data_IF_173144891547
#
_entry.id   IF_173144891547
#
_cell.length_a   1.000
_cell.length_b   1.000
_cell.length_c   1.000
_cell.angle_alpha   90.00
_cell.angle_beta   90.00
_cell.angle_gamma   90.00
#
_symmetry.space_group_name_H-M   'P 1'
#
loop_
_entity.id
_entity.type
_entity.pdbx_description
1 polymer ?
#
# COMPACT_ATOMS: atom_id res chain seq x y z
N UNK A 1 1.64 -19.88 26.94
CA UNK A 1 1.11 -20.67 25.61
C UNK A 1 1.12 -19.21 24.45
N UNK A 2 0.44 -17.65 24.49
CA UNK A 2 0.13 -16.85 24.16
C UNK A 2 1.66 -15.96 23.67
N UNK A 3 2.21 -16.15 24.33
CA UNK A 3 3.50 -15.88 24.10
C UNK A 3 4.40 -16.73 23.22
N UNK A 4 4.23 -17.92 22.91
CA UNK A 4 4.98 -18.51 21.33
C UNK A 4 4.06 -18.74 20.59
N UNK A 5 2.91 -18.57 20.70
CA UNK A 5 1.79 -18.76 19.17
C UNK A 5 2.13 -16.77 18.91
N UNK A 6 1.84 -16.11 19.73
CA UNK A 6 2.72 -14.68 19.06
C UNK A 6 3.58 -14.67 17.94
N UNK A 7 4.74 -15.71 18.93
CA UNK A 7 6.20 -15.56 18.51
C UNK A 7 6.41 -15.99 17.09
N UNK A 8 5.20 -17.29 16.52
CA UNK A 8 5.18 -17.53 15.79
C UNK A 8 4.41 -16.94 14.13
N UNK A 9 3.35 -16.16 14.98
CA UNK A 9 2.91 -14.95 13.77
C UNK A 9 3.47 -13.84 13.61
N UNK A 10 4.47 -13.25 14.67
CA UNK A 10 5.58 -12.34 14.49
C UNK A 10 6.45 -12.91 13.29
N UNK A 11 6.64 -14.35 13.26
CA UNK A 11 8.01 -14.65 12.31
C UNK A 11 7.39 -15.46 11.14
N UNK A 12 7.40 -15.32 10.58
CA UNK A 12 7.12 -15.98 9.30
C UNK A 12 8.80 -16.17 8.63
N UNK A 13 9.40 -16.83 9.36
CA UNK A 13 11.04 -17.14 8.72
C UNK A 13 11.29 -17.48 7.57
N UNK A 14 11.40 -16.91 6.46
CA UNK A 14 11.72 -17.74 5.62
C UNK A 14 13.32 -18.76 5.69
N UNK A 15 13.86 -19.29 4.75
CA UNK A 15 14.85 -20.03 5.14
C UNK A 15 16.51 -19.65 4.93
N UNK A 16 15.76 -18.18 4.03
CA UNK A 16 16.84 -17.33 4.15
C UNK A 16 16.32 -16.09 5.44
N UNK A 17 17.84 -16.17 6.38
CA UNK A 17 17.51 -15.00 7.31
C UNK A 17 17.51 -13.66 6.93
N UNK A 18 18.03 -13.15 5.41
CA UNK A 18 17.83 -11.92 5.59
C UNK A 18 16.73 -11.27 4.83
N UNK A 19 15.48 -12.03 5.19
CA UNK A 19 14.48 -11.68 4.67
C UNK A 19 12.64 -12.31 5.73
N UNK A 20 12.60 -11.64 6.80
CA UNK A 20 11.45 -11.35 7.78
C UNK A 20 10.00 -10.66 7.57
N UNK A 21 8.92 -11.49 7.87
CA UNK A 21 7.61 -11.11 8.06
C UNK A 21 7.59 -10.77 9.62
N UNK A 22 7.17 -9.50 9.90
CA UNK A 22 6.70 -9.43 11.54
C UNK A 22 5.02 -9.14 11.61
N UNK A 23 4.22 -9.05 12.68
CA UNK A 23 2.72 -8.82 12.52
C UNK A 23 2.85 -8.14 14.28
N UNK A 24 1.65 -7.67 14.05
CA UNK A 24 1.45 -7.05 15.45
C UNK A 24 0.51 -7.38 16.26
N UNK A 25 0.65 -8.32 16.93
CA UNK A 25 -0.25 -8.79 17.66
C UNK A 25 -0.94 -7.90 18.44
N UNK A 26 -0.61 -7.30 19.77
CA UNK A 26 -1.10 -6.43 20.65
C UNK A 26 -1.94 -5.42 19.53
N UNK A 27 -1.81 -4.64 18.46
CA UNK A 27 -2.07 -4.10 17.91
C UNK A 27 -3.33 -4.79 17.23
N UNK A 28 -3.44 -6.44 16.80
CA UNK A 28 -4.59 -6.77 15.99
C UNK A 28 -5.68 -7.67 17.40
N UNK A 29 -5.00 -7.99 18.85
CA UNK A 29 -5.51 -8.84 19.48
C UNK A 29 -7.11 -8.64 20.31
N UNK A 30 -7.10 -7.27 19.89
CA UNK A 30 -8.10 -6.59 20.70
C UNK A 30 -9.51 -6.79 19.62
N UNK A 31 -9.36 -6.50 18.27
CA UNK A 31 -10.61 -7.03 17.52
C UNK A 31 -10.65 -8.42 17.09
N UNK A 32 -9.39 -9.14 17.41
CA UNK A 32 -9.80 -10.40 16.44
C UNK A 32 -9.62 -11.70 17.73
N UNK A 33 -9.19 -11.35 18.84
CA UNK A 33 -8.88 -12.36 19.77
C UNK A 33 -7.62 -13.11 19.95
N UNK A 34 -7.44 -14.14 20.41
CA UNK A 34 -6.63 -14.76 20.85
C UNK A 34 -6.44 -16.29 19.44
N UNK A 35 -7.61 -16.46 18.67
CA UNK A 35 -7.61 -17.40 17.60
C UNK A 35 -8.06 -16.75 16.59
N UNK A 36 -6.52 -16.30 15.84
CA UNK A 36 -6.74 -15.82 14.81
C UNK A 36 -5.43 -15.96 13.55
N UNK A 37 -5.68 -16.02 12.23
CA UNK A 37 -4.13 -15.95 12.07
C UNK A 37 -4.36 -15.10 10.39
N UNK A 38 -3.33 -14.69 10.21
CA UNK A 38 -2.63 -13.78 8.85
C UNK A 38 -3.57 -15.14 7.34
N UNK A 39 -4.22 -14.46 6.88
CA UNK A 39 -4.82 -14.91 5.34
C UNK A 39 -3.99 -14.06 4.58
N UNK A 40 -3.67 -15.18 3.68
CA UNK A 40 -2.30 -15.13 2.23
C UNK A 40 -1.16 -13.59 2.92
N UNK A 41 -1.30 -12.70 2.66
CA UNK A 41 -0.37 -11.42 2.95
C UNK A 41 -0.02 -10.96 4.48
N UNK A 42 -1.43 -10.32 4.38
CA UNK A 42 -1.59 -9.06 5.84
C UNK A 42 -2.66 -9.16 6.46
N UNK A 43 -3.53 -9.86 6.27
CA UNK A 43 -5.15 -9.76 6.45
C UNK A 43 -5.04 -10.34 7.54
N UNK A 44 -5.48 -9.97 9.04
CA UNK A 44 -5.88 -10.86 10.11
C UNK A 44 -7.19 -11.51 9.90
N UNK A 45 -7.92 -12.53 10.57
CA UNK A 45 -8.87 -13.08 10.12
C UNK A 45 -9.42 -14.16 11.30
N UNK A 46 -10.21 -14.10 11.75
CA UNK A 46 -10.51 -15.29 12.76
C UNK A 46 -10.83 -17.05 12.73
N UNK A 47 -10.33 -17.74 12.90
CA UNK A 47 -10.28 -19.22 12.13
C UNK A 47 -11.63 -19.79 12.52
N UNK A 48 -11.95 -20.11 11.38
CA UNK A 48 -13.15 -20.60 11.75
C UNK A 48 -14.56 -19.92 11.40
N UNK A 49 -14.39 -18.60 12.25
CA UNK A 49 -15.13 -17.56 12.08
C UNK A 49 -15.69 -16.52 10.84
N UNK A 50 -14.71 -16.54 9.88
CA UNK A 50 -14.75 -15.11 9.03
C UNK A 50 -14.35 -15.88 8.14
N UNK A 51 -15.08 -15.60 7.04
CA UNK A 51 -14.99 -16.08 5.59
C UNK A 51 -14.69 -14.49 4.66
N UNK A 52 -13.33 -14.73 3.85
CA UNK A 52 -12.76 -13.45 3.52
C UNK A 52 -13.31 -13.55 1.75
N UNK A 53 -13.90 -12.06 1.15
CA UNK A 53 -13.90 -12.37 -0.67
C UNK A 53 -13.08 -11.45 -0.93
N UNK A 54 -11.59 -11.80 -1.40
CA UNK A 54 -11.05 -10.60 -1.86
C UNK A 54 -11.26 -10.53 -3.45
N UNK A 55 -11.22 -9.03 -3.23
CA UNK A 55 -11.49 -8.30 -4.89
C UNK A 55 -10.15 -7.57 -5.58
N UNK A 56 -10.47 -6.87 -6.55
CA UNK A 56 -9.57 -5.71 -7.17
C UNK A 56 -8.70 -5.08 -6.36
N UNK A 57 -7.71 -4.17 -6.53
CA UNK A 57 -7.44 -2.63 -5.75
C UNK A 57 -8.42 -1.98 -6.57
N UNK A 58 -8.44 -0.35 -6.03
CA UNK A 58 -8.68 1.01 -6.19
C UNK A 58 -7.25 1.80 -6.49
N UNK A 59 -6.89 2.23 -7.68
CA UNK A 59 -5.96 3.16 -7.62
C UNK A 59 -6.24 4.49 -7.33
N UNK A 60 -5.63 4.65 -6.43
CA UNK A 60 -6.37 6.26 -5.69
C UNK A 60 -5.21 7.05 -6.33
N UNK A 61 -4.44 6.76 -7.25
CA UNK A 61 -3.41 8.12 -8.02
C UNK A 61 -4.02 8.36 -9.34
N UNK A 62 -4.34 7.37 -9.71
CA UNK A 62 -5.36 7.23 -11.17
C UNK A 62 -7.09 8.30 -11.32
N UNK A 63 -6.97 7.81 -10.04
CA UNK A 63 -8.45 8.56 -9.29
C UNK A 63 -8.18 10.11 -9.04
N UNK A 64 -7.07 10.45 -8.53
CA UNK A 64 -6.72 12.06 -8.84
C UNK A 64 -6.52 12.64 -9.70
N UNK A 65 -6.24 11.63 -10.80
CA UNK A 65 -6.23 12.11 -12.16
C UNK A 65 -7.36 12.58 -12.81
N UNK A 66 -8.48 11.57 -12.46
CA UNK A 66 -9.55 11.68 -12.63
C UNK A 66 -10.72 12.78 -12.27
N UNK A 67 -10.42 13.07 -11.24
CA UNK A 67 -10.91 14.14 -10.53
C UNK A 67 -10.51 15.28 -11.03
N UNK A 68 -9.18 15.96 -11.64
CA UNK A 68 -8.33 16.70 -11.86
C UNK A 68 -9.05 17.04 -13.46
N UNK A 69 -9.62 16.20 -14.20
CA UNK A 69 -10.18 16.20 -15.66
C UNK A 69 -11.08 15.46 -15.80
N UNK A 70 -11.98 15.68 -14.80
CA UNK A 70 -13.42 15.81 -14.60
C UNK A 70 -14.36 14.67 -15.47
N UNK A 71 -13.46 13.31 -14.87
CA UNK A 71 -13.63 11.95 -15.02
C UNK A 71 -13.40 11.32 -16.12
N UNK A 72 -12.03 11.84 -17.17
CA UNK A 72 -11.42 11.61 -18.39
C UNK A 72 -10.40 10.97 -18.09
N UNK A 73 -9.87 10.26 -18.77
CA UNK A 73 -8.85 9.27 -18.48
C UNK A 73 -7.48 10.39 -18.91
N UNK A 74 -6.44 10.50 -18.25
CA UNK A 74 -5.03 11.12 -18.83
C UNK A 74 -4.14 10.75 -19.97
N UNK A 75 -4.84 9.36 -20.17
CA UNK A 75 -3.92 8.63 -21.37
C UNK A 75 -4.56 8.76 -22.24
N UNK A 76 -5.50 8.22 -22.29
CA UNK A 76 -6.48 7.61 -23.79
C UNK A 76 -7.30 9.10 -23.79
N UNK A 77 -7.77 9.82 -23.24
CA UNK A 77 -8.80 10.87 -23.05
C UNK A 77 -10.27 10.35 -22.79
N UNK A 78 -10.38 9.02 -22.90
CA UNK A 78 -11.61 8.57 -22.71
C UNK A 78 -12.45 8.73 -21.66
N UNK A 79 -14.10 9.24 -21.48
CA UNK A 79 -14.51 9.33 -20.28
C UNK A 79 -15.02 8.24 -19.61
N UNK A 80 -14.34 7.78 -18.49
CA UNK A 80 -14.16 6.50 -17.80
C UNK A 80 -14.93 6.91 -16.50
N UNK A 81 -15.10 8.03 -15.59
CA UNK A 81 -16.53 8.71 -14.80
C UNK A 81 -17.84 9.27 -15.56
N UNK A 82 -18.49 9.48 -14.69
CA UNK A 82 -19.34 10.76 -15.18
C UNK A 82 -18.48 11.92 -14.88
N UNK A 83 -19.46 12.96 -15.89
CA UNK A 83 -18.60 13.81 -16.16
C UNK A 83 -19.06 15.03 -14.89
N UNK A 84 -17.74 15.26 -14.26
CA UNK A 84 -17.81 16.10 -13.72
C UNK A 84 -17.23 17.39 -14.05
N UNK A 85 -17.16 18.45 -13.48
CA UNK A 85 -16.56 19.49 -13.44
C UNK A 85 -14.92 19.65 -13.66
N UNK A 86 -14.20 19.79 -14.56
CA UNK A 86 -12.54 19.06 -14.82
C UNK A 86 -12.20 20.91 -13.72
N UNK A 87 -10.82 20.92 -13.70
CA UNK A 87 -9.87 21.63 -13.27
C UNK A 87 -9.30 22.35 -14.23
N UNK A 88 -9.71 23.83 -14.50
CA UNK A 88 -9.74 24.53 -15.67
C UNK A 88 -8.13 25.26 -15.66
N UNK A 89 -7.88 25.85 -13.97
CA UNK A 89 -6.90 26.87 -13.84
C UNK A 89 -5.62 26.33 -14.37
N UNK A 90 -4.67 27.33 -14.35
CA UNK A 90 -3.40 27.30 -14.82
C UNK A 90 -2.34 26.59 -13.28
N UNK A 91 -2.59 26.60 -12.14
CA UNK A 91 -2.17 26.39 -10.91
C UNK A 91 -3.38 25.15 -10.29
N UNK A 92 -3.59 24.38 -9.57
CA UNK A 92 -3.92 24.05 -8.51
C UNK A 92 -4.36 24.46 -7.18
N UNK A 93 -5.28 24.33 -7.19
CA UNK A 93 -5.80 24.97 -5.28
C UNK A 93 -6.09 23.79 -4.70
N UNK A 94 -5.10 23.74 -3.87
CA UNK A 94 -5.72 22.22 -2.07
C UNK A 94 -6.94 21.96 -2.28
N UNK A 95 -7.94 23.55 -2.44
CA UNK A 95 -9.44 22.42 -1.18
C UNK A 95 -10.13 22.27 -2.98
N UNK A 96 -9.59 23.09 -3.77
CA UNK A 96 -10.92 22.75 -5.17
C UNK A 96 -10.11 21.51 -5.37
N UNK A 97 -9.05 20.69 -5.56
CA UNK A 97 -8.55 19.53 -5.96
C UNK A 97 -8.81 18.42 -4.89
N UNK A 98 -9.14 18.67 -3.34
CA UNK A 98 -9.34 18.44 -2.46
C UNK A 98 -11.24 17.87 -2.76
N UNK A 99 -11.89 18.66 -3.10
CA UNK A 99 -13.24 18.62 -3.39
C UNK A 99 -13.75 17.48 -4.37
N UNK A 100 -12.90 17.96 -5.54
CA UNK A 100 -13.29 17.09 -6.59
C UNK A 100 -12.61 16.11 -6.48
N UNK A 101 -11.62 15.71 -5.97
CA UNK A 101 -10.64 13.94 -5.59
C UNK A 101 -12.25 13.66 -4.68
N UNK A 102 -12.79 13.98 -3.65
CA UNK A 102 -13.51 13.58 -2.51
C UNK A 102 -15.11 12.97 -3.49
N UNK A 103 -15.19 14.13 -4.30
CA UNK A 103 -16.58 13.50 -5.20
C UNK A 103 -16.06 12.07 -6.46
N UNK A 104 -14.61 12.09 -7.15
CA UNK A 104 -14.48 11.13 -7.64
C UNK A 104 -14.24 10.03 -6.75
N UNK A 105 -13.68 9.72 -5.58
CA UNK A 105 -13.47 8.81 -4.59
C UNK A 105 -14.69 8.00 -4.38
N UNK A 106 -16.19 9.24 -3.93
CA UNK A 106 -17.40 8.44 -3.45
C UNK A 106 -17.63 7.69 -4.55
N UNK A 107 -17.82 8.17 -6.33
CA UNK A 107 -17.90 7.48 -7.29
C UNK A 107 -17.24 6.29 -7.22
N UNK A 108 -15.97 6.30 -7.20
CA UNK A 108 -15.51 5.12 -7.09
C UNK A 108 -15.51 4.04 -6.56
N UNK A 109 -15.96 4.49 -5.24
CA UNK A 109 -16.49 3.41 -3.64
C UNK A 109 -17.90 2.74 -4.62
N UNK A 110 -18.68 3.30 -5.24
CA UNK A 110 -19.89 3.01 -5.57
C UNK A 110 -19.33 1.83 -6.64
N UNK A 111 -18.86 2.28 -7.70
CA UNK A 111 -18.19 1.50 -8.64
C UNK A 111 -18.01 0.34 -8.22
N UNK A 112 -16.60 0.15 -7.55
CA UNK A 112 -15.84 -0.80 -7.12
C UNK A 112 -16.83 -2.07 -5.88
N UNK A 113 -17.52 -1.24 -5.03
CA UNK A 113 -18.60 -2.10 -4.46
C UNK A 113 -19.45 -2.67 -5.48
N UNK A 114 -19.92 -2.46 -6.28
CA UNK A 114 -20.73 -2.38 -7.05
C UNK A 114 -20.18 -3.92 -8.21
N UNK A 115 -19.09 -3.57 -8.63
CA UNK A 115 -18.04 -4.64 -9.45
C UNK A 115 -17.85 -5.80 -8.27
N UNK A 116 -17.71 -5.90 -7.04
CA UNK A 116 -17.21 -6.98 -6.14
C UNK A 116 -18.13 -7.83 -5.85
N UNK A 117 -19.54 -7.17 -5.80
CA UNK A 117 -21.13 -7.49 -5.53
C UNK A 117 -21.19 -8.40 -6.67
N UNK A 118 -20.91 -7.86 -7.89
CA UNK A 118 -21.08 -8.70 -8.84
C UNK A 118 -20.11 -9.81 -9.20
N UNK A 119 -18.80 -10.09 -8.93
CA UNK A 119 -17.94 -11.35 -8.75
C UNK A 119 -18.31 -11.97 -7.79
N UNK A 120 -18.80 -12.19 -6.53
CA UNK A 120 -18.84 -12.23 -5.27
C UNK A 120 -20.28 -13.12 -5.67
N UNK A 121 -21.34 -12.88 -6.08
CA UNK A 121 -22.63 -13.11 -6.98
C UNK A 121 -22.58 -14.59 -7.68
N UNK A 122 -21.23 -14.17 -8.49
CA UNK A 122 -20.79 -15.35 -9.67
C UNK A 122 -20.39 -15.90 -9.10
N UNK A 123 -19.34 -16.31 -8.29
CA UNK A 123 -18.03 -16.99 -7.24
C UNK A 123 -19.13 -18.25 -6.63
N UNK A 124 -20.35 -17.94 -6.13
CA UNK A 124 -21.78 -18.14 -5.40
C UNK A 124 -22.36 -18.63 -6.15
N UNK A 125 -22.48 -18.31 -7.16
CA UNK A 125 -23.59 -19.12 -8.43
C UNK A 125 -22.77 -20.55 -8.71
N UNK A 126 -21.90 -20.74 -8.64
CA UNK A 126 -21.04 -21.91 -8.76
C UNK A 126 -20.90 -22.30 -7.21
N UNK A 127 -21.33 -22.11 -6.37
CA UNK A 127 -21.32 -22.90 -5.19
C UNK A 127 -20.33 -22.45 -4.18
N UNK A 128 -19.62 -21.39 -4.53
CA UNK A 128 -17.88 -21.53 -4.21
C UNK A 128 -18.11 -20.73 -2.51
N UNK A 129 -19.22 -20.77 -1.79
CA UNK A 129 -19.36 -20.18 -0.47
C UNK A 129 -19.82 -21.55 0.22
N UNK A 130 -20.14 -22.28 -0.39
CA UNK A 130 -21.05 -23.64 0.30
C UNK A 130 -19.96 -24.53 0.13
N UNK A 131 -18.76 -24.64 -0.23
CA UNK A 131 -17.52 -24.90 -0.22
C UNK A 131 -16.80 -24.33 0.74
N UNK A 132 -16.26 -23.00 0.79
CA UNK A 132 -15.33 -22.69 2.23
C UNK A 132 -16.36 -22.67 3.57
N UNK A 133 -18.18 -22.62 3.54
CA UNK A 133 -18.42 -23.59 4.67
C UNK A 133 -17.82 -24.43 5.39
N UNK A 134 -17.38 -25.49 4.39
CA UNK A 134 -17.12 -26.74 5.40
C UNK A 134 -15.92 -26.60 6.04
N UNK A 135 -14.98 -25.57 6.21
CA UNK A 135 -13.71 -25.06 7.11
C UNK A 135 -14.57 -24.27 7.70
N UNK A 136 -15.73 -24.07 8.34
CA UNK A 136 -16.25 -22.83 8.93
C UNK A 136 -16.94 -23.32 10.06
N UNK A 137 -16.71 -23.01 11.55
CA UNK A 137 -17.78 -23.50 12.81
C UNK A 137 -18.89 -23.20 12.49
N UNK A 138 -19.65 -22.16 11.87
CA UNK A 138 -21.36 -22.22 11.63
C UNK A 138 -21.62 -20.76 11.10
N UNK A 139 -22.07 -20.14 12.56
CA UNK A 139 -21.86 -18.81 12.20
C UNK A 139 -20.96 -17.80 11.75
N UNK A 140 -21.08 -17.30 10.42
CA UNK A 140 -19.38 -17.28 9.69
C UNK A 140 -19.72 -15.42 9.56
N UNK A 141 -19.12 -14.65 10.06
CA UNK A 141 -19.00 -13.49 9.56
C UNK A 141 -18.32 -13.22 7.98
N UNK A 142 -18.99 -12.74 6.94
CA UNK A 142 -18.36 -12.37 5.85
C UNK A 142 -17.83 -10.97 5.77
N UNK A 143 -16.44 -11.46 5.41
CA UNK A 143 -15.80 -9.81 5.23
C UNK A 143 -15.62 -10.03 3.88
N UNK A 144 -15.52 -8.39 3.19
CA UNK A 144 -15.57 -7.93 1.83
C UNK A 144 -13.97 -7.49 1.72
N UNK A 145 -13.00 -7.73 1.12
CA UNK A 145 -11.73 -7.36 1.47
C UNK A 145 -11.33 -6.18 0.05
N UNK A 146 -10.97 -5.07 0.29
CA UNK A 146 -11.06 -3.84 -0.52
C UNK A 146 -9.42 -3.64 -0.53
N UNK A 147 -9.10 -3.42 -1.24
CA UNK A 147 -7.77 -2.66 -1.44
C UNK A 147 -7.53 -1.17 -2.53
N UNK A 148 -6.60 -0.43 -1.67
CA UNK A 148 -6.39 0.65 -2.27
C UNK A 148 -4.85 0.44 -2.68
N UNK A 149 -4.47 1.62 -4.02
CA UNK A 149 -2.62 1.48 -4.54
C UNK A 149 -2.65 2.51 -4.84
N UNK A 150 -1.55 3.40 -4.49
CA UNK A 150 -1.05 4.53 -4.71
C UNK A 150 -1.41 5.79 -3.52
N UNK A 151 -1.33 5.22 -2.48
CA UNK A 151 -1.64 5.99 -1.47
C UNK A 151 -0.38 7.04 -1.06
N UNK A 152 0.81 6.86 -1.06
CA UNK A 152 1.87 7.65 -0.74
C UNK A 152 1.86 8.75 -1.95
N UNK A 153 1.68 8.15 -3.25
CA UNK A 153 1.71 9.27 -4.40
C UNK A 153 0.43 10.36 -4.32
N UNK A 154 -0.56 9.98 -3.75
CA UNK A 154 -1.99 10.76 -3.16
C UNK A 154 -1.36 11.38 -2.67
N UNK A 155 -0.90 11.24 -1.45
CA UNK A 155 -0.49 12.13 0.00
C UNK A 155 0.61 13.27 -0.55
N UNK A 156 1.51 12.43 -1.41
CA UNK A 156 2.86 13.56 -1.99
C UNK A 156 2.46 14.37 -3.09
N UNK A 157 1.30 14.00 -4.10
CA UNK A 157 0.44 14.90 -4.80
C UNK A 157 -0.22 15.76 -4.06
N UNK A 158 -1.50 15.50 -3.33
CA UNK A 158 -1.93 16.70 -2.20
C UNK A 158 -1.09 17.31 -1.57
N UNK A 159 0.28 17.08 -0.67
CA UNK A 159 1.14 17.93 0.13
C UNK A 159 1.49 18.66 -0.87
N UNK A 160 2.00 18.65 -1.87
CA UNK A 160 3.02 19.56 -3.00
C UNK A 160 2.00 20.06 -3.77
N UNK A 161 0.69 20.00 -3.98
CA UNK A 161 -0.64 21.14 -4.43
C UNK A 161 -0.75 21.62 -2.86
N UNK A 162 -0.83 21.33 -1.58
CA UNK A 162 -0.91 22.53 -0.34
C UNK A 162 0.21 23.57 -0.07
N UNK A 163 1.48 22.77 -0.42
CA UNK A 163 2.80 23.61 0.32
C UNK A 163 3.56 24.11 -0.98
N UNK A 164 3.19 23.97 -2.40
CA UNK A 164 3.94 24.63 -3.40
C UNK A 164 3.55 25.03 -4.50
N UNK A 165 3.79 25.45 -5.90
CA UNK A 165 2.94 26.37 -6.84
C UNK A 165 2.82 25.16 -7.75
N UNK A 166 1.49 24.35 -8.44
CA UNK A 166 1.91 23.53 -9.03
C UNK A 166 1.08 23.52 -10.71
N UNK A 167 1.83 23.73 -11.53
CA UNK A 167 1.28 24.56 -12.80
C UNK A 167 0.93 22.83 -13.57
N UNK A 168 0.06 23.19 -14.34
CA UNK A 168 -1.12 22.45 -14.67
C UNK A 168 -0.45 22.25 -16.37
N UNK A 169 0.22 20.99 -17.01
CA UNK A 169 0.16 20.98 -18.43
C UNK A 169 -0.91 20.27 -18.84
N UNK A 170 -1.33 21.30 -20.43
CA UNK A 170 -2.26 20.36 -20.76
C UNK A 170 -2.13 20.05 -22.14
N UNK A 171 -3.00 18.75 -22.57
CA UNK A 171 -2.64 18.54 -24.08
C UNK A 171 -3.87 19.12 -25.09
N UNK A 172 -3.42 18.89 -26.73
CA UNK A 172 -4.41 19.52 -27.38
C UNK A 172 -6.06 19.54 -27.30
N UNK A 173 -5.90 18.38 -25.98
CA UNK A 173 -7.63 18.05 -25.59
C UNK A 173 -8.08 18.30 -24.29
N UNK A 174 -7.32 19.39 -23.93
CA UNK A 174 -7.67 20.39 -22.36
C UNK A 174 -7.25 19.23 -21.36
N UNK A 175 -6.36 18.29 -21.75
CA UNK A 175 -6.20 17.34 -20.45
C UNK A 175 -5.14 18.03 -19.77
N UNK A 176 -5.10 17.57 -18.35
CA UNK A 176 -3.83 17.78 -17.76
C UNK A 176 -3.16 16.14 -17.52
N UNK A 177 -1.79 16.48 -18.71
CA UNK A 177 -1.18 15.43 -18.65
C UNK A 177 0.12 15.40 -18.25
N UNK A 178 1.06 16.67 -17.93
CA UNK A 178 1.87 16.70 -16.88
C UNK A 178 1.92 18.36 -15.94
N UNK A 179 2.88 17.85 -14.86
CA UNK A 179 2.60 19.34 -14.13
C UNK A 179 4.18 19.57 -13.55
N UNK A 180 4.48 20.78 -13.66
CA UNK A 180 5.51 21.91 -13.19
C UNK A 180 5.51 22.37 -12.24
N UNK A 181 6.56 22.09 -10.97
CA UNK A 181 6.06 22.16 -9.79
C UNK A 181 7.32 23.39 -9.13
N UNK A 182 7.06 24.20 -8.13
CA UNK A 182 7.81 25.60 -8.17
C UNK A 182 7.90 25.22 -6.44
N UNK A 183 8.81 25.22 -6.11
CA UNK A 183 9.07 24.86 -4.36
C UNK A 183 9.57 23.30 -3.87
N UNK A 184 9.62 23.21 -2.49
CA UNK A 184 9.40 22.02 -1.44
C UNK A 184 8.50 21.42 -0.94
N UNK A 185 7.99 20.25 -1.10
CA UNK A 185 7.36 19.78 0.52
C UNK A 185 7.93 18.80 0.41
N UNK A 186 7.60 18.38 1.96
CA UNK A 186 8.22 17.69 2.90
C UNK A 186 7.20 15.66 2.18
N UNK A 187 7.53 15.20 1.62
CA UNK A 187 6.78 13.51 1.51
C UNK A 187 6.85 12.90 2.49
N UNK A 188 6.12 12.04 2.11
CA UNK A 188 5.40 10.56 3.39
C UNK A 188 6.22 10.10 2.97
N UNK A 189 6.80 9.45 4.66
CA UNK A 189 7.82 8.84 5.22
C UNK A 189 8.84 9.61 5.79
N UNK A 190 8.84 10.77 5.81
CA UNK A 190 9.52 11.44 6.42
C UNK A 190 9.24 11.64 7.92
N UNK A 191 8.54 11.17 9.15
CA UNK A 191 7.58 12.04 10.03
C UNK A 191 6.94 13.26 9.91
N UNK A 192 6.80 13.45 9.00
CA UNK A 192 6.06 15.39 9.16
C UNK A 192 4.51 14.71 8.82
N UNK A 193 4.09 14.86 9.84
CA UNK A 193 2.50 15.12 10.67
C UNK A 193 1.06 15.51 9.11
N UNK A 194 2.21 16.86 8.49
CA UNK A 194 1.33 17.71 7.78
C UNK A 194 1.21 16.72 6.54
N UNK A 195 2.20 16.24 6.31
CA UNK A 195 2.13 14.66 5.27
C UNK A 195 1.53 13.75 5.40
N UNK A 196 1.92 13.00 6.70
CA UNK A 196 1.29 12.04 7.05
C UNK A 196 -0.20 12.07 7.63
N UNK A 197 -0.51 13.10 7.94
CA UNK A 197 -2.23 13.09 8.05
C UNK A 197 -3.00 13.17 7.07
N UNK A 198 -2.37 13.72 5.79
CA UNK A 198 -3.18 13.55 4.39
C UNK A 198 -3.15 11.83 3.81
N UNK A 199 -2.39 11.11 4.01
CA UNK A 199 -2.33 9.31 4.13
C UNK A 199 -3.49 9.00 5.32
N UNK A 200 -3.10 9.04 6.63
CA UNK A 200 -4.38 9.22 7.37
C UNK A 200 -5.92 9.47 6.64
N UNK A 201 -6.03 10.71 6.37
CA UNK A 201 -7.35 10.58 5.99
C UNK A 201 -7.89 10.65 4.90
N UNK A 202 -7.21 10.53 3.65
CA UNK A 202 -7.57 9.23 2.42
C UNK A 202 -7.87 8.00 2.72
N UNK A 203 -7.00 7.20 3.74
CA UNK A 203 -7.63 6.17 4.01
C UNK A 203 -8.72 5.89 5.10
N UNK A 204 -9.09 6.93 5.17
CA UNK A 204 -10.13 7.02 6.32
C UNK A 204 -11.46 7.14 5.84
N UNK A 205 -10.88 8.17 4.84
CA UNK A 205 -12.30 8.82 3.71
C UNK A 205 -12.59 7.68 2.83
N UNK A 206 -11.81 7.28 2.09
CA UNK A 206 -12.11 5.86 1.08
C UNK A 206 -12.71 5.03 1.75
N UNK A 207 -12.79 4.70 2.96
CA UNK A 207 -13.08 3.48 3.93
C UNK A 207 -14.26 3.95 4.21
N UNK A 208 -14.74 4.90 4.50
CA UNK A 208 -16.12 5.57 4.61
C UNK A 208 -17.04 5.14 3.85
N UNK A 209 -16.52 6.04 2.60
CA UNK A 209 -17.55 5.61 1.18
C UNK A 209 -17.41 4.07 0.76
N UNK A 210 -16.89 3.57 0.85
CA UNK A 210 -16.76 1.93 0.52
C UNK A 210 -17.97 1.52 1.85
N UNK A 211 -18.08 2.27 2.95
CA UNK A 211 -19.14 1.20 4.47
C UNK A 211 -20.58 1.71 3.52
N UNK A 212 -20.71 3.20 3.25
CA UNK A 212 -22.13 3.62 2.63
C UNK A 212 -22.35 2.58 1.27
N UNK A 213 -22.35 1.66 0.65
CA UNK A 213 -22.52 0.93 -0.13
C UNK A 213 -22.93 -0.66 0.55
N UNK A 214 -24.02 -0.87 0.19
CA UNK A 214 -24.58 -2.23 0.73
C UNK A 214 -23.92 -3.09 -0.26
N UNK A 215 -22.89 -4.54 0.04
CA UNK A 215 -22.37 -5.80 0.10
C UNK A 215 -23.53 -6.64 -0.49
N UNK A 216 -22.75 -7.74 -1.22
CA UNK A 216 -23.81 -9.66 -1.54
C UNK A 216 -23.27 -10.07 -0.05
N UNK A 217 -24.36 -10.67 0.62
CA UNK A 217 -24.79 -10.97 1.65
C UNK A 217 -24.72 -10.39 2.97
N UNK A 218 -24.44 -9.19 2.64
CA UNK A 218 -24.15 -8.41 4.10
C UNK A 218 -22.63 -8.63 4.63
N UNK A 219 -22.00 -8.83 3.66
CA UNK A 219 -20.16 -8.68 4.24
C UNK A 219 -20.07 -7.65 4.38
N UNK A 220 -19.31 -7.27 5.29
CA UNK A 220 -18.95 -5.91 6.14
C UNK A 220 -17.24 -5.70 5.32
N UNK A 221 -17.52 -4.49 4.74
CA UNK A 221 -16.37 -4.26 4.02
C UNK A 221 -14.84 -3.82 4.68
N UNK A 222 -14.01 -4.25 4.17
CA UNK A 222 -12.47 -4.08 4.84
C UNK A 222 -11.52 -3.63 3.89
N UNK A 223 -10.83 -2.68 4.29
CA UNK A 223 -9.85 -2.18 3.22
C UNK A 223 -8.24 -2.75 3.41
N UNK A 224 -7.49 -2.75 2.66
CA UNK A 224 -6.07 -3.09 2.90
C UNK A 224 -5.28 -2.00 1.66
N UNK A 225 -4.25 -2.09 2.50
CA UNK A 225 -3.06 -1.05 1.70
C UNK A 225 -2.31 -2.08 1.13
N UNK A 226 -2.49 -2.29 -0.04
CA UNK A 226 -1.17 -4.01 -0.38
C UNK A 226 -1.83 -3.71 -2.11
N UNK A 227 -0.18 -3.49 -2.91
CA UNK A 227 0.17 -3.95 -3.85
C UNK A 227 0.21 -5.34 -4.61
N UNK A 228 1.01 -6.27 -3.54
CA UNK A 228 2.04 -7.58 -3.99
C UNK A 228 2.63 -6.59 -5.08
N UNK A 229 3.04 -7.31 -6.32
CA UNK A 229 4.23 -6.62 -7.41
C UNK A 229 3.36 -6.48 -8.44
N UNK A 230 1.53 -5.68 -8.37
CA UNK A 230 1.06 -4.78 -9.04
C UNK A 230 1.48 -3.85 -9.18
N UNK A 231 2.05 -3.48 -8.41
CA UNK A 231 2.90 -1.69 -8.13
C UNK A 231 3.00 -1.34 -9.64
N UNK A 232 3.80 -2.17 -10.38
CA UNK A 232 4.84 -2.05 -11.67
C UNK A 232 3.28 -1.67 -12.49
N UNK A 233 2.33 -2.61 -12.24
CA UNK A 233 0.90 -2.58 -13.48
C UNK A 233 0.59 -1.31 -13.51
N UNK A 234 0.22 -0.77 -12.02
CA UNK A 234 -0.41 0.52 -11.67
C UNK A 234 0.36 1.27 -11.88
N UNK A 235 1.42 1.60 -11.74
CA UNK A 235 2.31 2.69 -12.29
C UNK A 235 2.15 2.71 -14.12
N UNK A 236 2.36 2.24 -14.53
CA UNK A 236 2.51 1.66 -16.20
C UNK A 236 0.64 2.74 -16.77
N UNK A 237 0.07 2.20 -16.32
CA UNK A 237 -1.24 2.91 -16.32
C UNK A 237 -1.80 4.03 -15.66
N UNK A 238 -1.15 4.77 -15.05
CA UNK A 238 -1.00 6.24 -14.59
C UNK A 238 0.12 7.05 -15.20
N UNK A 239 -0.63 8.15 -15.50
CA UNK A 239 0.07 9.47 -16.20
C UNK A 239 1.27 10.03 -14.85
N UNK A 240 1.63 11.29 -15.23
CA UNK A 240 2.61 12.19 -14.19
C UNK A 240 1.75 12.26 -13.28
N UNK A 241 2.04 12.60 -11.75
CA UNK A 241 1.05 13.13 -10.77
C UNK A 241 1.57 14.45 -10.49
N UNK A 242 0.39 15.05 -9.30
CA UNK A 242 1.16 16.47 -9.14
C UNK A 242 2.88 16.78 -8.19
N UNK A 243 2.84 15.00 -7.39
CA UNK A 243 4.17 15.24 -6.63
C UNK A 243 5.47 14.93 -7.08
N UNK A 244 5.32 15.02 -9.16
CA UNK A 244 6.14 14.56 -9.91
C UNK A 244 6.65 13.47 -9.82
N UNK A 245 5.99 12.47 -9.63
CA UNK A 245 6.47 11.20 -10.86
C UNK A 245 5.82 11.11 -11.95
N UNK A 246 7.17 10.80 -12.93
CA UNK A 246 6.80 10.43 -14.23
C UNK A 246 5.25 9.36 -14.66
N UNK A 247 4.73 9.60 -15.43
CA UNK A 247 3.94 8.87 -15.99
C UNK A 247 4.81 7.49 -16.51
N UNK A 248 4.01 6.23 -15.85
CA UNK A 248 4.60 5.04 -16.39
C UNK A 248 5.79 4.68 -14.93
N UNK A 249 6.31 5.25 -14.48
CA UNK A 249 6.99 4.97 -13.25
C UNK A 249 6.00 3.76 -12.21
N UNK A 250 6.56 3.01 -11.78
CA UNK A 250 6.46 1.97 -10.42
C UNK A 250 5.52 2.54 -9.07
N UNK A 251 4.51 2.09 -9.03
CA UNK A 251 4.29 3.15 -7.73
C UNK A 251 5.29 2.80 -6.41
N UNK A 252 5.42 2.62 -5.36
CA UNK A 252 5.58 2.05 -4.40
C UNK A 252 4.67 1.00 -4.00
N UNK A 253 5.38 -0.01 -3.52
CA UNK A 253 4.44 -1.34 -3.11
C UNK A 253 3.41 -0.97 -1.65
N UNK A 254 2.27 -1.04 -2.10
CA UNK A 254 1.11 -1.02 -0.58
C UNK A 254 1.50 0.35 0.13
N UNK A 255 1.95 -0.08 1.54
CA UNK A 255 2.16 1.66 2.24
C UNK A 255 3.64 2.35 2.35
N UNK A 256 4.52 1.23 1.19
CA UNK A 256 5.65 2.07 1.57
C UNK A 256 5.68 3.51 0.67
N UNK A 257 6.48 4.36 1.14
CA UNK A 257 6.79 5.91 0.87
C UNK A 257 7.11 5.74 -0.65
N UNK A 258 7.01 7.01 -1.53
CA UNK A 258 7.54 6.77 -2.79
C UNK A 258 8.88 6.28 -3.07
N UNK A 259 9.75 5.51 -4.06
CA UNK A 259 11.28 5.10 -3.57
C UNK A 259 12.07 6.49 -3.84
N UNK A 260 12.87 6.70 -2.76
CA UNK A 260 14.08 7.76 -2.72
C UNK A 260 13.64 8.76 -2.26
N UNK A 261 12.08 9.37 -1.53
CA UNK A 261 11.69 10.22 -1.20
C UNK A 261 11.53 10.34 0.50
N UNK A 262 11.64 9.13 1.09
CA UNK A 262 11.71 9.04 2.37
C UNK A 262 13.52 9.25 3.39
N UNK A 263 14.16 10.22 2.68
CA UNK A 263 15.26 11.00 3.19
C UNK A 263 15.63 10.92 4.63
N UNK A 264 14.83 11.11 5.38
CA UNK A 264 15.08 11.16 6.83
C UNK A 264 15.14 9.89 7.62
N UNK A 265 15.71 9.12 7.00
CA UNK A 265 16.14 7.22 7.54
C UNK A 265 14.83 6.87 8.24
N UNK A 266 15.35 5.73 9.01
CA UNK A 266 14.96 4.70 8.55
C UNK A 266 13.57 4.82 10.13
N UNK A 267 14.10 5.32 10.85
CA UNK A 267 13.06 5.56 12.06
C UNK A 267 11.75 6.24 11.84
N UNK A 268 11.96 7.18 10.89
CA UNK A 268 11.04 8.13 10.26
C UNK A 268 10.23 7.95 9.68
N UNK A 269 10.66 6.95 8.40
CA UNK A 269 9.94 6.26 7.58
C UNK A 269 8.83 5.05 8.10
N UNK A 270 9.20 4.51 9.07
CA UNK A 270 8.75 3.55 10.14
C UNK A 270 7.72 4.11 10.58
N UNK A 271 7.91 5.29 11.40
CA UNK A 271 7.32 6.54 12.03
C UNK A 271 6.08 6.62 11.48
N UNK A 272 6.24 7.43 10.08
CA UNK A 272 4.90 7.74 9.16
C UNK A 272 3.87 6.83 8.91
N UNK A 273 4.74 4.81 8.54
CA UNK A 273 3.91 4.01 8.15
C UNK A 273 3.07 3.72 9.42
N UNK A 274 3.81 3.92 10.44
CA UNK A 274 3.11 3.42 12.07
C UNK A 274 2.11 4.35 12.24
N UNK A 275 1.42 5.78 11.41
CA UNK A 275 0.49 6.33 11.79
C UNK A 275 -0.88 5.85 10.64
N UNK A 276 -1.07 4.81 10.10
CA UNK A 276 -1.72 4.89 9.07
C UNK A 276 -3.05 3.90 10.20
N UNK A 277 -4.12 4.35 9.70
CA UNK A 277 -5.22 3.70 10.85
C UNK A 277 -5.85 2.40 10.11
N UNK A 278 -5.00 1.48 11.20
CA UNK A 278 -5.49 0.12 11.04
C UNK A 278 -7.08 -0.20 11.08
N UNK A 279 -7.74 0.65 12.34
CA UNK A 279 -9.25 0.49 12.28
C UNK A 279 -9.87 0.96 11.49
N UNK A 280 -9.21 1.49 9.80
CA UNK A 280 -9.94 1.91 8.70
C UNK A 280 -9.36 0.97 7.89
N UNK A 281 -7.85 -0.05 7.97
CA UNK A 281 -7.61 -1.04 6.95
C UNK A 281 -7.69 -1.99 7.56
N UNK A 282 -8.86 -2.75 8.00
CA UNK A 282 -8.24 -3.74 8.94
C UNK A 282 -8.03 -5.64 7.95
N UNK A 283 -7.99 -4.80 6.80
CA UNK A 283 -7.53 -5.98 5.37
C UNK A 283 -6.31 -6.18 5.67
N UNK A 284 -5.64 -4.92 6.18
CA UNK A 284 -3.82 -5.10 6.11
C UNK A 284 -3.71 -4.20 5.88
N UNK A 285 -2.14 -3.33 6.20
CA UNK A 285 -0.98 -2.49 6.09
C UNK A 285 0.34 -2.99 5.50
N UNK A 286 0.42 -3.51 4.09
CA UNK A 286 1.44 -4.38 4.13
C UNK A 286 2.55 -3.26 4.13
N UNK A 287 3.76 -2.94 4.60
CA UNK A 287 4.98 -1.83 4.41
C UNK A 287 6.29 -2.83 3.84
N UNK A 288 6.66 -3.19 3.54
CA UNK A 288 8.21 -3.76 3.07
C UNK A 288 9.47 -2.57 2.95
N UNK A 289 9.93 -2.85 4.32
CA UNK A 289 11.27 -2.03 4.68
C UNK A 289 12.22 -2.72 4.44
N UNK A 290 13.56 -2.15 3.48
CA UNK A 290 14.77 -2.44 3.66
C UNK A 290 16.10 -1.43 3.98
N UNK A 291 16.53 -2.27 4.55
CA UNK A 291 17.95 -1.50 5.33
C UNK A 291 18.93 -2.44 5.01
N UNK A 292 20.21 -1.41 4.50
CA UNK A 292 21.40 -1.96 4.93
C UNK A 292 22.43 -2.92 6.06
N UNK A 293 22.97 -3.73 5.76
CA UNK A 293 23.81 -4.16 7.32
C UNK A 293 24.40 -3.06 7.72
N UNK A 294 25.23 -2.07 7.43
CA UNK A 294 25.98 -1.39 7.81
C UNK A 294 25.35 -0.10 8.16
N UNK A 295 24.19 0.02 8.13
CA UNK A 295 23.27 0.86 9.02
C UNK A 295 22.88 0.81 9.79
N UNK A 296 22.75 -0.97 10.34
CA UNK A 296 22.62 -1.19 11.65
C UNK A 296 23.68 -1.25 12.69
N UNK A 297 24.95 -1.10 12.05
CA UNK A 297 26.14 -0.80 12.98
C UNK A 297 27.16 -2.10 12.02
N UNK A 298 28.25 -2.04 12.65
CA UNK A 298 29.83 -2.90 12.65
C UNK A 298 29.59 -3.96 13.06
N UNK A 299 29.16 -4.24 14.51
CA UNK A 299 29.25 -5.30 14.68
C UNK A 299 28.09 -6.28 15.05
N UNK A 300 27.65 -7.61 15.06
CA UNK A 300 26.63 -8.12 15.17
C UNK A 300 25.46 -8.12 16.24
N UNK A 301 25.74 -8.07 17.23
CA UNK A 301 25.45 -7.68 18.32
C UNK A 301 24.66 -6.59 18.31
N UNK A 302 25.36 -4.92 17.68
CA UNK A 302 24.97 -3.76 17.42
C UNK A 302 23.84 -3.86 16.52
N UNK A 303 24.29 -4.63 15.17
CA UNK A 303 23.09 -5.19 14.38
C UNK A 303 21.69 -5.57 15.21
N UNK A 304 22.08 -6.79 15.83
CA UNK A 304 20.68 -7.27 16.22
C UNK A 304 20.15 -6.30 17.31
N UNK A 305 20.67 -5.59 18.38
CA UNK A 305 20.11 -4.50 19.32
C UNK A 305 19.84 -3.57 18.52
N UNK A 306 19.91 -2.94 17.35
CA UNK A 306 19.47 -1.69 16.90
C UNK A 306 18.22 -1.93 15.93
N UNK A 307 18.60 -3.47 15.16
CA UNK A 307 16.97 -4.15 14.82
C UNK A 307 15.91 -4.19 15.61
N UNK A 308 16.62 -4.82 16.77
CA UNK A 308 15.05 -5.29 17.65
C UNK A 308 14.26 -3.77 18.26
N UNK A 309 15.26 -2.97 18.52
CA UNK A 309 14.64 -1.43 18.75
C UNK A 309 14.02 -0.78 17.86
N UNK A 310 14.74 -0.73 16.62
CA UNK A 310 13.63 -0.21 15.58
C UNK A 310 12.12 -1.26 15.24
N UNK A 311 12.45 -2.42 15.35
CA UNK A 311 11.26 -3.63 15.41
C UNK A 311 10.30 -3.18 16.53
N UNK A 312 10.40 -2.75 18.05
CA UNK A 312 10.35 -2.54 19.12
C UNK A 312 9.30 -0.99 19.38
N UNK A 313 10.18 -0.06 18.02
CA UNK A 313 9.61 1.45 18.10
C UNK A 313 8.16 1.43 17.38
N UNK A 314 8.12 0.48 16.35
CA UNK A 314 7.63 0.33 15.25
C UNK A 314 5.77 -1.02 15.65
N UNK A 315 6.36 -1.57 16.68
CA UNK A 315 5.13 -2.47 17.02
C UNK A 315 4.36 -2.33 18.59
N UNK A 316 4.39 -0.95 18.62
CA UNK A 316 4.00 -0.45 19.51
C UNK A 316 2.48 -0.46 19.73
N UNK A 317 1.51 -0.84 20.92
CA UNK A 317 -0.13 -0.99 20.49
C UNK A 317 -0.80 -0.19 19.82
N UNK A 318 -0.35 1.13 19.42
CA UNK A 318 -0.90 2.27 18.83
C UNK A 318 -0.13 2.10 17.07
N UNK A 319 0.96 1.44 17.00
CA UNK A 319 1.68 1.01 16.09
C UNK A 319 1.59 0.53 15.05
N UNK A 320 2.61 0.24 13.92
CA UNK A 320 2.37 -0.37 12.72
C UNK A 320 1.80 -1.27 13.05
N UNK A 321 0.52 -2.37 11.66
CA UNK A 321 0.71 -3.68 11.62
C UNK A 321 1.51 -4.76 10.85
N UNK A 322 2.06 -4.53 10.21
CA UNK A 322 3.14 -5.72 9.66
C UNK A 322 4.35 -4.41 8.89
N UNK A 323 5.10 -5.57 8.86
CA UNK A 323 6.23 -5.07 8.01
C UNK A 323 7.23 -6.85 7.61
N UNK A 324 7.92 -5.92 6.31
CA UNK A 324 8.46 -7.46 5.93
C UNK A 324 9.55 -6.49 5.98
N UNK A 325 11.18 -7.50 6.51
CA UNK A 325 12.19 -6.81 6.35
C UNK A 325 13.19 -7.14 5.83
N UNK A 326 13.84 -6.36 4.93
CA UNK A 326 14.96 -7.42 4.40
C UNK A 326 15.97 -6.29 4.43
N UNK A 327 17.18 -7.25 4.67
CA UNK A 327 18.22 -6.40 5.72
C UNK A 327 19.39 -6.91 4.36
N UNK A 328 19.90 -6.34 3.01
CA UNK A 328 20.89 -6.29 2.04
C UNK A 328 21.06 -4.72 1.52
N UNK A 329 22.42 -5.32 0.85
CA UNK A 329 23.02 -3.51 -0.20
C UNK A 329 21.98 -3.95 -1.38
N UNK A 330 22.44 -2.67 -1.86
CA UNK A 330 22.04 -2.67 -3.56
C UNK A 330 22.92 -3.41 -4.38
N UNK A 331 24.02 -3.55 -3.96
CA UNK A 331 25.15 -3.94 -5.12
C UNK A 331 24.87 -5.43 -4.97
N UNK A 332 24.33 -6.16 -3.94
CA UNK A 332 24.03 -7.78 -3.86
C UNK A 332 23.10 -7.80 -4.83
N UNK A 333 21.65 -6.60 -4.62
CA UNK A 333 20.59 -7.24 -5.95
C UNK A 333 21.16 -6.86 -7.52
N UNK A 334 21.80 -5.81 -7.58
CA UNK A 334 22.36 -5.73 -9.33
C UNK A 334 23.41 -6.57 -9.42
N UNK A 335 24.10 -7.74 -8.67
CA UNK A 335 25.43 -8.60 -9.10
C UNK A 335 24.18 -9.74 -9.39
N UNK A 336 23.23 -10.14 -8.57
CA UNK A 336 22.32 -11.02 -8.42
C UNK A 336 21.26 -11.19 -10.01
N UNK A 337 21.35 -9.93 -10.86
CA UNK A 337 20.65 -9.66 -11.50
C UNK A 337 21.27 -9.78 -12.90
N UNK A 338 22.43 -9.85 -12.69
CA UNK A 338 23.32 -9.87 -13.76
C UNK A 338 24.06 -10.76 -14.37
N UNK A 339 24.12 -11.63 -12.72
CA UNK A 339 25.06 -12.85 -12.57
C UNK A 339 23.84 -14.07 -11.75
N UNK A 340 22.82 -14.36 -12.35
CA UNK A 340 22.03 -15.19 -11.41
C UNK A 340 22.13 -16.48 -11.14
N UNK A 341 23.19 -17.39 -11.94
CA UNK A 341 24.17 -18.35 -11.19
C UNK A 341 24.32 -18.35 -9.95
N UNK A 342 25.19 -17.33 -9.55
CA UNK A 342 25.85 -16.95 -8.41
C UNK A 342 24.39 -17.05 -7.16
N UNK A 343 23.39 -16.77 -7.26
CA UNK A 343 22.58 -16.28 -6.65
C UNK A 343 21.23 -17.22 -6.68
N UNK A 344 21.17 -18.48 -6.87
CA UNK A 344 20.16 -19.18 -7.16
C UNK A 344 18.83 -18.98 -6.05
N UNK A 345 19.15 -19.56 -4.41
CA UNK A 345 18.52 -19.09 -3.54
C UNK A 345 18.29 -17.19 -3.20
N UNK A 346 18.71 -17.01 -3.46
CA UNK A 346 18.49 -15.48 -3.17
C UNK A 346 16.71 -14.68 -3.01
N UNK A 347 16.62 -14.82 -1.69
CA UNK A 347 14.90 -14.78 -1.21
C UNK A 347 14.93 -13.42 -0.96
N UNK A 348 13.98 -12.61 -1.32
CA UNK A 348 13.56 -11.24 -1.12
C UNK A 348 11.97 -11.01 -0.65
N UNK A 349 11.54 -10.03 0.53
CA UNK A 349 10.02 -9.96 0.52
C UNK A 349 9.71 -8.39 -0.68
N UNK A 350 8.87 -8.42 -1.05
CA UNK A 350 8.22 -8.04 -2.39
C UNK A 350 7.19 -6.99 -1.60
N UNK A 351 6.19 -7.56 -1.27
CA UNK A 351 5.26 -6.61 -0.24
C UNK A 351 4.35 -7.92 0.14
N UNK A 352 4.28 -8.72 1.41
CA UNK A 352 3.84 -9.31 1.86
C UNK A 352 3.77 -11.25 1.83
N UNK A 353 4.66 -11.17 0.56
CA UNK A 353 5.23 -12.79 0.26
C UNK A 353 6.72 -12.45 0.11
N UNK A 354 7.22 -13.94 -0.16
CA UNK A 354 8.58 -13.81 -0.47
C UNK A 354 9.25 -14.27 -1.70
N UNK A 355 10.36 -13.98 -2.54
CA UNK A 355 10.44 -14.87 -4.03
C UNK A 355 11.48 -14.90 -3.89
N UNK A 356 12.21 -15.69 -4.91
CA UNK A 356 13.41 -15.58 -5.43
C UNK A 356 13.71 -14.87 -6.10
N UNK A 357 14.59 -13.87 -6.04
CA UNK A 357 14.52 -12.57 -6.77
C UNK A 357 15.08 -13.27 -7.93
N UNK A 358 15.74 -13.80 -8.31
CA UNK A 358 16.49 -13.88 -9.87
C UNK A 358 15.38 -14.65 -10.82
N UNK A 359 13.93 -15.09 -10.36
CA UNK A 359 13.33 -15.59 -11.01
C UNK A 359 12.26 -14.43 -11.12
N UNK A 360 12.37 -13.31 -10.61
CA UNK A 360 11.59 -12.36 -11.26
C UNK A 360 11.59 -11.69 -12.75
N UNK A 361 11.14 -10.75 -13.11
CA UNK A 361 11.00 -10.31 -14.38
C UNK A 361 11.85 -9.39 -14.38
N UNK A 362 12.89 -9.20 -15.33
CA UNK A 362 13.75 -7.56 -15.37
C UNK A 362 12.84 -6.90 -14.77
N UNK A 363 12.10 -6.46 -15.15
CA UNK A 363 11.08 -5.41 -14.66
C UNK A 363 11.01 -5.21 -12.99
N UNK A 364 10.32 -6.38 -12.92
CA UNK A 364 10.15 -6.14 -11.32
C UNK A 364 11.46 -6.38 -10.32
N UNK A 365 12.84 -6.78 -11.21
CA UNK A 365 14.32 -6.66 -9.66
C UNK A 365 14.59 -5.68 -10.31
N UNK A 366 14.35 -4.61 -11.32
CA UNK A 366 14.75 -3.07 -11.60
C UNK A 366 13.52 -2.12 -10.57
N UNK A 367 12.28 -2.64 -10.62
CA UNK A 367 11.25 -1.76 -9.26
C UNK A 367 12.31 -1.90 -7.87
N UNK A 368 12.41 -3.52 -7.74
CA UNK A 368 13.08 -3.53 -6.11
C UNK A 368 14.53 -3.21 -5.96
N UNK A 369 15.13 -2.81 -6.87
CA UNK A 369 16.29 -2.78 -6.82
C UNK A 369 16.22 -0.78 -6.58
N UNK A 370 15.03 -0.36 -6.90
CA UNK A 370 15.07 1.28 -7.30
C UNK A 370 14.15 1.60 -6.09
N UNK A 371 13.81 0.72 -5.19
CA UNK A 371 13.16 0.51 -3.48
C UNK A 371 14.19 1.78 -2.69
N UNK A 372 13.42 2.33 -1.66
CA UNK A 372 14.63 3.24 -0.53
C UNK A 372 15.49 1.60 0.36
N UNK A 373 16.79 1.80 0.24
CA UNK A 373 17.37 1.12 1.07
C UNK A 373 17.58 1.80 2.03
N UNK A 374 17.43 1.95 3.56
CA UNK A 374 17.94 2.82 4.46
C UNK A 374 18.85 2.64 4.93
N UNK A 375 19.92 3.76 4.87
CA UNK A 375 21.37 4.02 4.81
C UNK A 375 21.84 4.60 6.41
N UNK A 376 20.34 5.54 7.12
CA UNK A 376 20.76 6.03 8.71
C UNK A 376 19.37 5.33 9.34
N UNK A 377 19.75 5.30 10.36
CA UNK A 377 18.70 4.74 11.68
C UNK A 377 17.63 6.41 11.43
#
# INVERSE_FOLDING_TARGET
YSSAASDVYKRQVSIDTSAIQYENDDLMRPDYGDDYGIACCVSPMKIGKQMQYFGARANLAKCLLYAINGGRDEKSGVQVAPRFEPITSEYLDYNEVMEKYEQMMRWLAKVYVNALKIIHYMHDKYAYEAFEMGLHDGDVERIRATGIAGLSIVADSLAAIRDTKVKVIRDERGLAVDFEREGEYVPFGNNDDRTDSIAVDITEKFMEYLRQHQTYRKATPTQSILTITSNVVYGKKTGTTPDGRPGGTPFAPGANPMNGRDTKGAVAALASVAKLPFQHAHDGISYTFAVSPATLGKERDIQINNLVSLLDGYFTPDGGQHLNVNVFDKDLLVDAMEHPEKYPQLTIRVSGYAVNFVKLTREQQLDVISRTINSSL
#
